data_IF_106803054166
#
_entry.id   IF_106803054166
#
_cell.length_a   1.000
_cell.length_b   1.000
_cell.length_c   1.000
_cell.angle_alpha   90.00
_cell.angle_beta   90.00
_cell.angle_gamma   90.00
#
_symmetry.space_group_name_H-M   'P 1'
#
loop_
_entity.id
_entity.type
_entity.pdbx_description
1 polymer ?
#
# COMPACT_ATOMS: atom_id res chain seq x y z
N UNK A 1 -22.01 24.56 -38.53
CA UNK A 1 -20.91 24.84 -37.43
C UNK A 1 -19.87 23.73 -38.39
N UNK A 2 -18.28 24.22 -38.28
CA UNK A 2 -17.42 23.86 -39.26
C UNK A 2 -16.86 22.40 -38.73
N UNK A 3 -16.71 21.45 -39.42
CA UNK A 3 -16.88 20.30 -38.88
C UNK A 3 -14.97 20.06 -38.63
N UNK A 4 -14.55 20.92 -38.81
CA UNK A 4 -12.80 21.08 -38.36
C UNK A 4 -13.04 21.68 -36.40
N UNK A 5 -13.78 22.92 -36.22
CA UNK A 5 -14.09 23.33 -35.04
C UNK A 5 -14.53 21.83 -34.22
N UNK A 6 -15.72 21.15 -34.72
CA UNK A 6 -15.52 19.85 -33.92
C UNK A 6 -14.81 19.01 -33.42
N UNK A 7 -13.95 18.88 -34.39
CA UNK A 7 -12.63 17.72 -34.40
C UNK A 7 -11.38 18.22 -33.17
N UNK A 8 -11.38 19.98 -33.31
CA UNK A 8 -10.62 20.61 -32.62
C UNK A 8 -10.95 20.56 -30.81
N UNK A 9 -12.63 21.19 -31.10
CA UNK A 9 -13.20 20.87 -29.66
C UNK A 9 -13.04 19.36 -29.03
N UNK A 10 -13.08 18.32 -30.00
CA UNK A 10 -13.25 17.06 -28.88
C UNK A 10 -11.48 16.59 -28.77
N UNK A 11 -10.76 16.88 -29.45
CA UNK A 11 -8.92 16.63 -29.17
C UNK A 11 -8.48 17.73 -27.93
N UNK A 12 -9.02 18.98 -27.66
CA UNK A 12 -8.96 19.67 -26.22
C UNK A 12 -9.81 19.11 -25.22
N UNK A 13 -10.75 18.79 -24.92
CA UNK A 13 -11.50 17.66 -24.65
C UNK A 13 -11.14 16.40 -23.97
N UNK A 14 -10.39 15.80 -24.72
CA UNK A 14 -9.83 14.05 -24.89
C UNK A 14 -8.60 14.49 -23.92
N UNK A 15 -7.70 16.02 -24.31
CA UNK A 15 -6.47 16.26 -23.77
C UNK A 15 -6.08 16.86 -21.93
N UNK A 16 -7.72 17.69 -22.19
CA UNK A 16 -8.03 18.06 -20.81
C UNK A 16 -8.38 17.06 -19.68
N UNK A 17 -9.22 16.19 -20.66
CA UNK A 17 -9.55 15.01 -19.67
C UNK A 17 -8.23 13.91 -18.92
N UNK A 18 -7.19 13.85 -20.01
CA UNK A 18 -5.91 12.91 -19.56
C UNK A 18 -5.63 13.75 -19.08
N UNK A 19 -5.04 15.12 -18.91
CA UNK A 19 -4.32 16.03 -17.71
C UNK A 19 -4.69 16.12 -16.71
N UNK A 20 -6.09 15.98 -16.73
CA UNK A 20 -6.58 16.28 -14.90
C UNK A 20 -6.59 14.73 -13.92
N UNK A 21 -6.28 13.57 -14.56
CA UNK A 21 -6.32 12.25 -14.81
C UNK A 21 -4.93 12.04 -13.64
N UNK A 22 -4.05 12.46 -14.92
CA UNK A 22 -2.56 12.76 -14.09
C UNK A 22 -2.82 13.70 -12.74
N UNK A 23 -3.14 14.88 -12.96
CA UNK A 23 -3.53 16.04 -11.75
C UNK A 23 -4.13 15.09 -10.38
N UNK A 24 -4.81 14.64 -10.74
CA UNK A 24 -5.83 13.62 -9.67
C UNK A 24 -4.94 12.94 -8.64
N UNK A 25 -3.70 12.24 -8.84
CA UNK A 25 -2.96 11.56 -8.62
C UNK A 25 -1.52 12.64 -7.51
N UNK A 26 -1.98 13.04 -6.60
CA UNK A 26 -0.90 13.49 -5.69
C UNK A 26 0.26 12.83 -4.73
N UNK A 27 -0.02 11.97 -4.79
CA UNK A 27 0.42 10.99 -3.29
C UNK A 27 1.89 11.12 -3.20
N UNK A 28 2.68 11.49 -4.70
CA UNK A 28 3.79 10.67 -4.29
C UNK A 28 4.91 12.33 -4.13
N UNK A 29 4.40 13.36 -4.13
CA UNK A 29 4.45 14.53 -3.54
C UNK A 29 4.66 14.23 -2.20
N UNK A 30 3.61 13.62 -1.70
CA UNK A 30 4.00 13.43 -0.12
C UNK A 30 4.47 12.52 0.45
N UNK A 31 4.67 11.16 -0.71
CA UNK A 31 5.11 10.15 -0.23
C UNK A 31 6.13 9.79 0.57
N UNK A 32 7.35 10.57 0.43
CA UNK A 32 8.64 10.61 1.46
C UNK A 32 8.81 10.84 2.58
N UNK A 33 7.69 11.14 3.03
CA UNK A 33 6.88 11.93 4.51
C UNK A 33 5.97 11.34 4.87
N UNK A 34 5.12 10.88 4.43
CA UNK A 34 4.17 9.44 4.60
C UNK A 34 4.63 8.12 4.57
N UNK A 35 5.63 7.48 4.34
CA UNK A 35 6.49 6.60 3.89
C UNK A 35 7.39 6.27 5.19
N UNK A 36 7.92 7.41 5.40
CA UNK A 36 9.06 7.76 6.63
C UNK A 36 8.05 7.44 7.85
N UNK A 37 6.94 8.24 8.08
CA UNK A 37 6.09 8.68 9.44
C UNK A 37 5.73 6.80 9.59
N UNK A 38 5.13 6.40 8.50
CA UNK A 38 4.58 5.13 9.00
C UNK A 38 5.58 3.89 9.43
N UNK A 39 6.83 4.11 8.88
CA UNK A 39 8.04 3.10 9.25
C UNK A 39 8.31 3.32 10.66
N UNK A 40 8.56 4.58 11.31
CA UNK A 40 8.85 5.10 12.25
C UNK A 40 7.62 4.52 13.65
N UNK A 41 6.83 5.01 12.56
CA UNK A 41 5.39 4.41 13.86
C UNK A 41 5.24 3.04 14.37
N UNK A 42 5.51 2.23 13.62
CA UNK A 42 5.10 1.03 13.35
C UNK A 42 6.45 0.14 13.92
N UNK A 43 7.88 1.37 14.19
CA UNK A 43 9.05 0.52 14.83
C UNK A 43 8.53 0.77 16.08
N UNK A 44 7.97 2.36 16.46
CA UNK A 44 7.95 2.96 18.17
C UNK A 44 6.57 2.27 18.52
N UNK A 45 5.81 1.43 18.16
CA UNK A 45 4.93 0.56 19.32
C UNK A 45 4.96 0.08 20.01
N UNK A 46 6.65 -0.50 20.10
CA UNK A 46 7.68 -1.47 21.05
C UNK A 46 8.57 -1.27 20.59
N UNK A 47 9.76 -0.91 22.28
CA UNK A 47 11.25 -1.07 21.93
C UNK A 47 11.68 -2.90 22.35
N UNK A 48 12.77 -3.36 22.19
CA UNK A 48 12.27 -3.53 20.45
C UNK A 48 11.88 -4.72 19.81
N UNK A 49 11.85 -5.20 18.56
CA UNK A 49 10.91 -6.61 17.93
C UNK A 49 11.72 -7.73 18.67
N UNK A 50 11.48 -8.45 19.30
CA UNK A 50 11.96 -9.33 20.13
C UNK A 50 12.28 -10.48 19.61
N UNK A 51 11.63 -10.75 18.56
CA UNK A 51 11.38 -12.60 17.95
C UNK A 51 12.18 -12.43 16.83
N UNK A 52 13.08 -13.43 17.05
CA UNK A 52 13.94 -13.99 15.38
C UNK A 52 13.49 -15.06 14.74
N UNK A 53 12.69 -15.57 15.13
CA UNK A 53 11.77 -16.48 14.04
C UNK A 53 10.94 -15.89 13.04
N UNK A 54 11.73 -16.34 11.86
CA UNK A 54 11.20 -15.63 10.41
C UNK A 54 10.22 -16.39 10.03
N UNK A 55 9.16 -15.64 9.14
CA UNK A 55 7.97 -16.28 8.91
C UNK A 55 8.20 -15.78 7.40
N UNK A 56 8.06 -16.93 6.49
CA UNK A 56 8.41 -17.37 5.07
C UNK A 56 7.68 -15.86 4.10
N UNK A 57 8.34 -15.08 3.98
CA UNK A 57 8.08 -14.08 2.97
C UNK A 57 7.84 -14.38 1.74
N UNK A 58 7.57 -13.67 1.03
CA UNK A 58 6.87 -13.91 -0.66
C UNK A 58 7.01 -13.14 -1.18
N UNK A 59 8.93 -12.69 -1.59
CA UNK A 59 9.62 -11.74 -1.96
C UNK A 59 8.58 -11.74 -4.13
N UNK A 60 7.85 -12.68 -4.32
CA UNK A 60 7.91 -13.03 -5.37
C UNK A 60 6.87 -12.24 -6.29
N UNK A 61 5.96 -11.86 -5.22
CA UNK A 61 4.67 -11.10 -5.61
C UNK A 61 4.87 -9.52 -5.96
N UNK A 62 5.92 -8.79 -4.70
CA UNK A 62 6.93 -7.66 -5.51
C UNK A 62 7.73 -7.50 -6.38
N UNK A 63 8.62 -8.76 -6.65
CA UNK A 63 9.35 -8.99 -7.89
C UNK A 63 8.36 -8.48 -8.90
N UNK A 64 7.42 -9.49 -9.14
CA UNK A 64 6.56 -8.94 -10.59
C UNK A 64 6.29 -8.17 -10.37
N UNK A 65 5.50 -7.01 -9.49
CA UNK A 65 5.05 -6.48 -9.81
C UNK A 65 5.88 -4.46 -10.04
N UNK A 66 7.36 -5.02 -9.85
CA UNK A 66 8.57 -4.23 -9.98
C UNK A 66 8.14 -4.31 -11.67
N UNK A 67 7.95 -4.87 -12.60
CA UNK A 67 8.06 -4.72 -13.86
C UNK A 67 6.36 -4.37 -14.42
N UNK A 68 5.44 -4.21 -13.61
CA UNK A 68 4.51 -3.83 -14.15
C UNK A 68 4.27 -2.09 -14.22
N UNK A 69 3.26 -2.07 -15.34
CA UNK A 69 2.35 -0.23 -14.89
C UNK A 69 2.39 0.22 -14.16
N UNK A 70 2.52 1.73 -14.05
CA UNK A 70 2.51 2.19 -12.52
C UNK A 70 1.01 1.97 -11.65
N UNK A 71 -0.20 1.95 -12.82
CA UNK A 71 -1.78 1.70 -12.18
C UNK A 71 -1.29 0.86 -11.48
N UNK A 72 -0.65 -0.49 -12.08
CA UNK A 72 -0.86 -1.95 -11.49
C UNK A 72 -0.04 -1.44 -10.26
N UNK A 73 0.42 -1.02 -10.17
CA UNK A 73 1.87 -0.62 -8.41
C UNK A 73 1.37 0.06 -7.65
N UNK A 74 0.39 1.01 -8.00
CA UNK A 74 -0.41 1.89 -7.22
C UNK A 74 -1.29 1.45 -6.73
N UNK A 75 -2.35 0.62 -7.34
CA UNK A 75 -3.38 -0.81 -7.10
C UNK A 75 -2.58 -1.62 -6.05
N UNK A 76 -1.51 -1.79 -6.08
CA UNK A 76 -0.59 -3.47 -5.30
C UNK A 76 -0.41 -2.34 -3.67
N UNK A 77 0.03 -1.24 -4.09
CA UNK A 77 0.75 -0.18 -2.87
C UNK A 77 -0.38 -0.28 -1.97
N UNK A 78 -1.59 0.18 -2.38
CA UNK A 78 -2.82 0.97 -1.94
C UNK A 78 -3.54 -0.68 -1.07
N UNK A 79 -3.94 -2.00 -1.75
CA UNK A 79 -3.79 -3.13 -1.57
C UNK A 79 -3.31 -3.77 -0.58
N UNK A 80 -1.67 -3.35 -0.43
CA UNK A 80 -0.95 -3.91 0.66
C UNK A 80 -1.63 -2.96 1.87
N UNK A 81 -1.40 -1.52 2.01
CA UNK A 81 -1.60 -1.20 2.93
C UNK A 81 -3.29 -1.62 3.85
N UNK A 82 -4.25 -1.74 3.03
CA UNK A 82 -5.74 -2.04 3.56
C UNK A 82 -5.44 -3.35 3.92
N UNK A 83 -4.73 -4.24 3.11
CA UNK A 83 -4.08 -5.65 4.22
C UNK A 83 -3.92 -5.51 5.66
N UNK A 84 -2.40 -4.96 5.92
CA UNK A 84 -1.77 -4.32 6.97
C UNK A 84 -3.01 -3.51 7.77
N UNK A 85 -3.60 -2.45 7.16
CA UNK A 85 -4.85 -1.76 8.17
C UNK A 85 -5.50 -2.89 8.80
N UNK A 86 -6.11 -3.47 7.96
CA UNK A 86 -7.21 -4.48 8.32
C UNK A 86 -6.66 -5.90 9.47
N UNK A 87 -5.50 -6.02 9.44
CA UNK A 87 -4.97 -6.93 10.43
C UNK A 87 -4.93 -6.67 11.40
N UNK A 88 -4.34 -5.22 11.76
CA UNK A 88 -3.94 -4.65 12.94
C UNK A 88 -5.37 -4.08 13.66
N UNK A 89 -6.42 -3.56 12.68
CA UNK A 89 -7.52 -3.20 13.58
C UNK A 89 -8.88 -4.22 13.77
N UNK A 90 -8.83 -5.03 13.31
CA UNK A 90 -9.38 -6.61 13.19
C UNK A 90 -9.10 -7.42 14.99
N UNK A 91 -7.43 -7.67 14.53
CA UNK A 91 -6.84 -8.03 15.31
C UNK A 91 -6.68 -8.01 17.35
N UNK A 92 -6.89 -8.79 17.75
CA UNK A 92 -6.74 -7.85 19.46
C UNK A 92 -5.43 -8.16 19.85
N UNK A 93 -4.91 -6.57 19.25
CA UNK A 93 -3.62 -5.90 19.70
C UNK A 93 -3.71 -5.79 20.81
N UNK A 94 -4.35 -5.67 21.73
CA UNK A 94 -4.12 -5.14 23.48
C UNK A 94 -3.41 -6.63 23.98
N UNK A 95 -2.98 -7.86 23.21
CA UNK A 95 -2.37 -9.20 23.93
C UNK A 95 -0.78 -8.94 23.13
N UNK A 96 -0.66 -7.63 22.38
CA UNK A 96 0.87 -7.38 22.07
C UNK A 96 1.41 -7.32 22.77
N UNK A 97 1.06 -6.52 23.84
CA UNK A 97 1.91 -5.15 25.19
C UNK A 97 2.28 -4.04 24.59
N UNK A 98 1.76 -3.20 23.12
CA UNK A 98 1.89 -2.54 22.46
C UNK A 98 1.41 -1.08 23.17
N UNK A 99 2.09 -0.12 22.85
CA UNK A 99 1.28 1.16 23.25
C UNK A 99 0.45 1.48 22.42
N UNK A 100 -1.02 1.16 23.01
CA UNK A 100 -2.37 1.49 22.07
C UNK A 100 -2.17 3.18 21.18
N UNK A 101 -1.53 4.29 21.87
CA UNK A 101 -1.76 5.19 21.60
C UNK A 101 -0.82 5.29 20.11
N UNK A 102 0.57 4.92 19.86
CA UNK A 102 1.08 4.58 18.98
C UNK A 102 0.62 3.67 18.17
N UNK A 103 0.08 2.66 18.06
CA UNK A 103 -0.66 1.72 17.78
C UNK A 103 -1.47 2.75 16.59
N UNK A 104 -2.64 2.53 17.73
CA UNK A 104 -3.61 4.30 16.89
C UNK A 104 -2.94 4.97 15.66
N UNK A 105 -1.68 5.50 15.87
CA UNK A 105 -0.82 6.47 15.81
C UNK A 105 -0.19 5.76 13.88
N UNK A 106 -0.37 4.91 14.33
CA UNK A 106 0.34 3.86 13.26
C UNK A 106 -0.63 3.29 12.19
N UNK A 107 -1.76 3.34 12.49
CA UNK A 107 -3.00 3.12 11.44
C UNK A 107 -3.66 4.22 11.18
N UNK A 108 -3.79 5.56 11.56
CA UNK A 108 -4.18 6.56 11.28
C UNK A 108 -2.95 7.06 10.35
N UNK A 109 -1.93 6.81 10.37
CA UNK A 109 -0.80 6.76 9.02
C UNK A 109 -1.09 6.10 8.00
N UNK A 110 -1.53 4.78 7.88
CA UNK A 110 -1.83 3.90 6.88
C UNK A 110 -2.97 4.83 6.65
N UNK A 111 -4.03 4.53 7.31
CA UNK A 111 -5.43 5.11 7.11
C UNK A 111 -5.33 6.74 5.63
N UNK A 112 -4.55 7.29 6.18
CA UNK A 112 -4.22 8.55 5.30
C UNK A 112 -3.32 8.08 3.88
N UNK A 113 -2.32 7.58 3.79
CA UNK A 113 -1.82 6.73 2.63
C UNK A 113 -3.44 6.16 2.02
N UNK A 114 -3.96 5.37 2.22
CA UNK A 114 -4.93 4.50 1.73
C UNK A 114 -5.84 5.70 0.79
N UNK A 115 -6.36 6.72 1.97
CA UNK A 115 -7.51 7.53 1.22
C UNK A 115 -7.14 8.38 -0.12
N UNK A 116 -5.25 8.93 0.57
CA UNK A 116 -4.80 9.28 -0.78
C UNK A 116 -4.75 8.81 -2.30
N UNK A 117 -4.41 7.05 -1.67
CA UNK A 117 -3.78 6.72 -3.42
C UNK A 117 -5.42 6.22 -3.20
N UNK A 118 -6.56 5.95 -2.83
CA UNK A 118 -8.21 5.94 -3.38
C UNK A 118 -7.82 6.85 -4.61
N UNK A 119 -7.74 8.20 -4.14
CA UNK A 119 -7.63 8.95 -5.59
C UNK A 119 -7.18 8.57 -7.04
N UNK A 120 -5.98 8.24 -6.37
CA UNK A 120 -4.96 7.55 -7.37
C UNK A 120 -5.40 6.46 -8.67
N UNK A 121 -6.25 5.63 -7.61
CA UNK A 121 -6.75 4.30 -8.09
C UNK A 121 -8.31 4.46 -8.69
N UNK A 122 -9.02 5.57 -8.56
CA UNK A 122 -10.18 5.89 -8.91
C UNK A 122 -10.60 6.77 -10.61
N UNK A 123 -8.96 7.42 -10.81
CA UNK A 123 -9.00 7.59 -11.95
C UNK A 123 -8.41 7.02 -13.24
N UNK A 124 -7.99 5.38 -12.92
CA UNK A 124 -7.37 4.56 -13.73
C UNK A 124 -8.41 4.03 -14.57
N UNK A 125 -9.75 3.73 -14.07
CA UNK A 125 -11.42 3.00 -14.62
C UNK A 125 -11.12 2.41 -16.13
N UNK A 126 -9.58 2.00 -16.93
CA UNK A 126 -10.30 1.79 -18.01
C UNK A 126 -9.25 0.61 -17.55
N UNK A 127 -9.91 -0.59 -18.47
CA UNK A 127 -9.87 -2.10 -19.12
C UNK A 127 -8.90 -3.28 -17.85
N UNK A 128 -8.14 -2.77 -17.17
CA UNK A 128 -6.91 -3.52 -16.70
C UNK A 128 -8.01 -4.70 -15.42
N UNK A 129 -9.08 -4.66 -14.99
CA UNK A 129 -9.84 -4.95 -14.02
C UNK A 129 -9.12 -6.59 -13.19
N UNK A 130 -9.28 -7.72 -14.33
CA UNK A 130 -9.12 -8.62 -14.74
C UNK A 130 -7.31 -9.11 -13.50
N UNK A 131 -6.27 -8.13 -14.27
CA UNK A 131 -5.26 -8.67 -13.56
C UNK A 131 -5.06 -8.02 -12.27
N UNK A 132 -5.88 -7.06 -11.65
CA UNK A 132 -5.27 -6.40 -10.27
C UNK A 132 -6.31 -7.17 -9.50
N UNK A 133 -7.23 -7.63 -9.80
CA UNK A 133 -7.81 -8.66 -8.96
C UNK A 133 -7.56 -9.89 -8.63
N UNK A 134 -6.05 -10.50 -9.26
CA UNK A 134 -5.44 -11.36 -9.16
C UNK A 134 -4.51 -10.93 -8.19
N UNK A 135 -3.59 -9.82 -8.23
CA UNK A 135 -2.87 -9.61 -7.44
C UNK A 135 -3.63 -9.33 -6.19
N UNK A 136 -5.11 -8.52 -6.05
CA UNK A 136 -5.53 -8.57 -4.53
C UNK A 136 -5.60 -9.82 -4.03
N UNK A 137 -6.54 -10.76 -5.22
CA UNK A 137 -6.65 -12.20 -4.86
C UNK A 137 -5.43 -12.51 -3.90
N UNK A 138 -4.18 -12.65 -4.02
CA UNK A 138 -3.30 -13.44 -4.06
C UNK A 138 -2.64 -12.81 -2.65
N UNK A 139 -2.65 -11.26 -2.53
CA UNK A 139 -2.47 -10.35 -1.55
C UNK A 139 -3.04 -11.38 0.13
N UNK A 140 -4.44 -11.04 -0.55
CA UNK A 140 -5.34 -11.25 0.37
C UNK A 140 -5.21 -12.44 0.99
N UNK A 141 -4.69 -13.84 -0.02
CA UNK A 141 -4.35 -14.88 0.69
C UNK A 141 -2.91 -14.81 1.50
N UNK A 142 -2.04 -13.65 1.06
CA UNK A 142 -1.27 -13.87 1.90
C UNK A 142 -1.31 -13.25 3.25
N UNK A 143 -1.67 -12.62 3.80
CA UNK A 143 -2.10 -12.19 5.01
C UNK A 143 -3.23 -13.08 5.60
N UNK A 144 -3.89 -13.69 5.00
CA UNK A 144 -4.70 -14.71 5.99
C UNK A 144 -3.83 -15.63 6.07
N UNK A 145 -2.57 -16.17 5.38
CA UNK A 145 -1.82 -17.21 5.89
C UNK A 145 -0.56 -16.48 6.92
N UNK A 146 -0.70 -15.12 6.90
CA UNK A 146 -0.22 -14.63 8.17
C UNK A 146 -0.64 -14.66 9.24
N UNK A 147 -2.04 -14.10 8.97
CA UNK A 147 -2.99 -14.61 10.19
C UNK A 147 -2.92 -15.25 11.40
N UNK A 148 -2.97 -16.38 10.40
CA UNK A 148 -3.10 -17.88 10.25
C UNK A 148 -2.36 -18.76 11.07
N UNK A 149 -0.78 -18.30 10.84
CA UNK A 149 0.67 -18.65 11.01
C UNK A 149 0.82 -17.61 12.44
N UNK A 150 0.58 -17.00 13.10
CA UNK A 150 0.78 -15.98 13.96
C UNK A 150 -0.53 -15.80 15.10
N UNK A 151 -1.12 -15.39 14.86
CA UNK A 151 -2.45 -15.07 15.19
C UNK A 151 -3.06 -16.14 16.20
N UNK A 152 -3.62 -17.09 14.93
CA UNK A 152 -3.86 -18.41 15.53
C UNK A 152 -3.02 -19.18 15.80
N UNK A 153 -2.04 -19.49 16.13
CA UNK A 153 -1.16 -20.15 16.77
C UNK A 153 0.38 -19.72 16.74
N UNK A 154 1.21 -19.15 17.28
CA UNK A 154 1.43 -19.38 19.02
C UNK A 154 0.99 -18.02 19.17
N UNK A 155 0.68 -17.94 20.83
CA UNK A 155 0.61 -17.52 21.89
C UNK A 155 0.85 -15.94 22.07
N UNK A 156 -0.35 -15.32 21.22
CA UNK A 156 -0.75 -13.82 21.46
C UNK A 156 0.39 -12.71 20.82
N UNK A 157 1.30 -12.46 21.81
CA UNK A 157 1.91 -11.74 21.67
C UNK A 157 3.49 -12.01 21.08
N UNK A 158 4.15 -12.89 20.79
CA UNK A 158 5.29 -13.36 20.51
C UNK A 158 4.22 -13.52 18.59
N UNK A 159 3.19 -13.58 18.36
CA UNK A 159 2.57 -13.63 16.57
C UNK A 159 2.44 -12.07 16.56
N UNK A 160 1.62 -11.83 17.47
CA UNK A 160 1.86 -10.08 17.22
C UNK A 160 3.19 -9.39 16.63
N UNK A 161 4.40 -9.79 18.00
CA UNK A 161 5.97 -9.31 17.15
C UNK A 161 6.00 -9.86 15.61
N UNK A 162 6.14 -11.28 15.52
CA UNK A 162 6.53 -12.10 14.16
C UNK A 162 5.41 -10.76 12.56
N UNK A 163 4.49 -10.41 13.35
CA UNK A 163 3.50 -9.67 12.66
C UNK A 163 4.31 -8.20 12.39
N UNK A 164 4.60 -7.93 13.31
CA UNK A 164 5.46 -6.17 13.10
C UNK A 164 6.35 -6.49 12.57
N UNK A 165 6.97 -7.69 13.05
CA UNK A 165 8.53 -7.54 11.93
C UNK A 165 8.13 -7.66 10.45
N UNK A 166 7.50 -8.46 9.91
CA UNK A 166 6.84 -8.67 8.58
C UNK A 166 6.15 -7.16 7.93
N UNK A 167 5.29 -6.70 9.06
CA UNK A 167 4.44 -5.60 8.44
C UNK A 167 5.68 -4.44 8.11
N UNK A 168 7.04 -4.29 8.70
CA UNK A 168 8.11 -3.23 8.90
C UNK A 168 8.64 -3.75 7.15
N UNK A 169 9.14 -5.22 7.45
CA UNK A 169 9.56 -5.50 6.30
C UNK A 169 9.05 -5.53 5.03
N UNK A 170 7.40 -5.32 5.40
CA UNK A 170 6.21 -5.09 3.94
C UNK A 170 6.13 -3.44 3.31
N UNK A 171 6.27 -2.58 4.44
CA UNK A 171 6.69 -1.51 4.63
C UNK A 171 7.78 -0.59 3.56
N UNK A 172 8.89 -1.37 4.04
CA UNK A 172 10.24 -1.39 3.52
C UNK A 172 9.79 -1.25 1.58
N UNK A 173 9.37 -3.03 1.80
CA UNK A 173 9.54 -2.86 0.34
C UNK A 173 8.21 -2.28 -0.38
N UNK A 174 7.45 -1.86 -0.32
CA UNK A 174 6.09 -0.81 -0.36
C UNK A 174 6.95 0.78 -1.03
N UNK A 175 7.72 0.66 0.24
CA UNK A 175 8.98 2.08 -0.20
C UNK A 175 9.70 1.80 -1.62
N UNK A 176 10.31 1.02 -1.72
CA UNK A 176 11.65 0.52 -2.96
C UNK A 176 10.08 0.50 -4.48
N UNK A 177 9.02 0.77 -4.06
CA UNK A 177 8.27 0.26 -5.25
C UNK A 177 7.55 1.65 -5.25
N UNK A 178 7.29 2.54 -4.10
CA UNK A 178 6.88 4.18 -4.45
C UNK A 178 8.04 4.52 -5.32
N UNK A 179 9.28 4.47 -4.46
CA UNK A 179 10.42 5.21 -5.33
C UNK A 179 10.77 5.21 -6.66
N UNK A 180 9.94 3.39 -6.77
CA UNK A 180 10.37 3.02 -8.50
C UNK A 180 9.21 3.59 -9.44
N UNK A 181 8.30 4.44 -8.62
CA UNK A 181 7.29 4.86 -9.50
C UNK A 181 7.60 6.30 -9.63
N UNK A 182 8.10 6.73 -8.25
CA UNK A 182 8.57 8.32 -8.41
C UNK A 182 9.89 8.70 -9.14
N UNK A 183 10.79 7.66 -9.45
CA UNK A 183 12.06 7.67 -10.56
C UNK A 183 11.46 7.88 -11.91
N UNK A 184 10.24 7.11 -12.05
CA UNK A 184 10.18 6.56 -13.73
C UNK A 184 9.22 7.83 -14.06
N UNK A 185 8.80 8.83 -13.00
CA UNK A 185 8.42 10.18 -12.89
C UNK A 185 9.16 11.51 -13.33
N UNK A 186 11.01 11.04 -13.14
CA UNK A 186 11.52 11.87 -13.08
C UNK A 186 11.65 12.55 -11.59
N UNK A 187 10.54 12.21 -10.53
CA UNK A 187 10.93 13.01 -9.13
C UNK A 187 11.23 12.36 -8.50
N UNK A 188 12.43 13.21 -8.16
CA UNK A 188 13.23 12.86 -6.69
C UNK A 188 12.92 13.67 -5.18
#
# INVERSE_FOLDING_TARGET
MDPTTFRNMATILILCSALTSALCCDWLTHYNDLRNSTLVRVRSMKCPIATTTPLRFRDRLYKDMKTREETAQLHFIRGSLVQIYNLYRRGNTSTAGWDAWKTTDFLESINRQILELNECVKSTHNEATSKHEVYEKKMKRYYRYLENNTLLHPGGRDGWEMLRRETEQNLIRLDLLGNLIKDRRGQH
#
